data_IF_807548859914
#
_entry.id   IF_807548859914
#
_cell.length_a   1.000
_cell.length_b   1.000
_cell.length_c   1.000
_cell.angle_alpha   90.00
_cell.angle_beta   90.00
_cell.angle_gamma   90.00
#
_symmetry.space_group_name_H-M   'P 1'
#
loop_
_entity.id
_entity.type
_entity.pdbx_description
1 polymer ?
#
# COMPACT_ATOMS: atom_id res chain seq x y z
N UNK A 1 0.16 -15.12 4.62
CA UNK A 1 -0.28 -13.64 3.71
C UNK A 1 -0.03 -13.35 2.77
N UNK A 2 1.26 -13.44 2.24
CA UNK A 2 1.66 -13.09 0.66
C UNK A 2 0.90 -13.95 -0.52
N UNK A 3 0.28 -15.16 -0.12
CA UNK A 3 0.02 -15.92 -1.04
C UNK A 3 -1.79 -15.31 -1.06
N UNK A 4 -2.00 -14.83 -0.17
CA UNK A 4 -3.49 -13.71 -0.08
C UNK A 4 -4.04 -12.62 -1.06
N UNK A 5 -2.97 -11.95 -0.38
CA UNK A 5 -2.44 -10.74 -0.69
C UNK A 5 -2.40 -10.56 -2.79
N UNK A 6 -1.65 -11.82 -3.19
CA UNK A 6 -1.62 -11.94 -4.41
C UNK A 6 -2.48 -12.64 -5.18
N UNK A 7 -3.22 -13.25 -4.41
CA UNK A 7 -5.00 -14.02 -5.67
C UNK A 7 -5.65 -13.11 -4.69
N UNK A 8 -6.05 -11.68 -3.91
CA UNK A 8 -6.63 -10.83 -4.06
C UNK A 8 -6.60 -9.39 -4.89
N UNK A 9 -5.28 -9.52 -5.15
CA UNK A 9 -4.54 -8.40 -6.36
C UNK A 9 -5.22 -9.22 -7.52
N UNK A 10 -4.92 -10.34 -8.17
CA UNK A 10 -5.14 -10.74 -9.41
C UNK A 10 -6.63 -10.67 -9.72
N UNK A 11 -7.02 -10.89 -8.96
CA UNK A 11 -9.19 -11.01 -8.78
C UNK A 11 -9.13 -9.82 -8.38
N UNK A 12 -8.96 -8.61 -8.02
CA UNK A 12 -9.19 -7.13 -8.41
C UNK A 12 -8.73 -6.97 -9.60
N UNK A 13 -7.41 -7.08 -10.40
CA UNK A 13 -7.37 -6.73 -11.77
C UNK A 13 -8.58 -6.97 -12.36
N UNK A 14 -8.44 -8.66 -12.42
CA UNK A 14 -10.00 -9.28 -13.13
C UNK A 14 -11.37 -8.18 -12.99
N UNK A 15 -11.63 -7.97 -11.79
CA UNK A 15 -12.89 -7.30 -11.65
C UNK A 15 -12.57 -5.61 -12.03
N UNK A 16 -11.98 -5.28 -12.07
CA UNK A 16 -11.28 -3.77 -12.60
C UNK A 16 -11.44 -3.87 -13.63
N UNK A 17 -11.14 -4.76 -14.74
CA UNK A 17 -10.97 -5.00 -16.11
C UNK A 17 -12.22 -5.06 -16.44
N UNK A 18 -12.91 -6.01 -15.73
CA UNK A 18 -14.72 -5.99 -15.76
C UNK A 18 -15.46 -4.95 -16.22
N UNK A 19 -15.08 -4.68 -14.96
CA UNK A 19 -15.95 -3.27 -14.26
C UNK A 19 -15.80 -1.90 -15.53
N UNK A 20 -14.52 -1.89 -15.69
CA UNK A 20 -14.10 -0.90 -16.78
C UNK A 20 -14.99 -1.01 -18.24
N UNK A 21 -14.67 -2.20 -18.53
CA UNK A 21 -15.62 -2.69 -19.64
C UNK A 21 -16.95 -2.75 -19.84
N UNK A 22 -17.77 -3.23 -18.43
CA UNK A 22 -19.18 -2.72 -18.64
C UNK A 22 -20.35 -1.31 -18.05
N UNK A 23 -19.14 -0.59 -17.59
CA UNK A 23 -19.51 0.65 -17.10
C UNK A 23 -19.01 1.65 -18.24
N UNK A 24 -17.98 1.79 -18.86
CA UNK A 24 -17.17 3.44 -19.16
C UNK A 24 -16.84 2.18 -20.71
N UNK A 25 -16.31 1.70 -20.91
CA UNK A 25 -16.07 0.74 -22.31
C UNK A 25 -14.56 1.29 -22.28
N UNK A 26 -13.76 1.17 -23.57
CA UNK A 26 -12.26 1.49 -23.33
C UNK A 26 -11.83 2.41 -24.17
N UNK A 27 -13.40 3.48 -24.51
CA UNK A 27 -13.24 4.37 -25.51
C UNK A 27 -13.03 5.73 -24.65
N UNK A 28 -13.52 6.70 -25.10
CA UNK A 28 -13.37 8.08 -24.51
C UNK A 28 -14.24 8.36 -23.95
N UNK A 29 -14.35 8.89 -22.51
CA UNK A 29 -15.12 8.61 -21.63
C UNK A 29 -16.34 10.23 -21.36
N UNK A 30 -14.98 10.71 -21.51
CA UNK A 30 -14.91 12.65 -21.20
C UNK A 30 -13.94 13.40 -21.55
N UNK A 31 -13.63 14.71 -21.54
CA UNK A 31 -12.55 15.47 -21.59
C UNK A 31 -12.74 16.22 -20.42
N UNK A 32 -11.95 16.27 -19.35
CA UNK A 32 -12.10 17.16 -18.09
C UNK A 32 -10.57 18.10 -18.27
N UNK A 33 -10.71 19.39 -17.85
CA UNK A 33 -10.22 20.56 -18.29
C UNK A 33 -9.13 20.01 -19.66
N UNK A 34 -9.66 19.53 -20.62
CA UNK A 34 -8.94 20.01 -21.99
C UNK A 34 -8.44 18.52 -22.18
N UNK A 35 -8.46 17.47 -21.21
CA UNK A 35 -7.58 16.19 -21.39
C UNK A 35 -8.69 15.39 -21.14
N UNK A 36 -8.46 14.38 -22.84
CA UNK A 36 -9.50 13.38 -22.69
C UNK A 36 -9.02 11.77 -21.83
N UNK A 37 -9.80 11.78 -21.47
CA UNK A 37 -10.18 10.65 -20.05
C UNK A 37 -10.50 9.50 -21.03
N UNK A 38 -9.59 8.79 -20.95
CA UNK A 38 -9.84 7.41 -21.94
C UNK A 38 -10.25 6.72 -20.49
N UNK A 39 -10.71 5.27 -20.79
CA UNK A 39 -10.96 4.02 -19.96
C UNK A 39 -9.92 3.60 -19.25
N UNK A 40 -9.07 3.37 -20.42
CA UNK A 40 -7.77 2.96 -20.40
C UNK A 40 -6.85 3.51 -19.48
N UNK A 41 -7.18 5.11 -19.36
CA UNK A 41 -6.20 5.73 -18.20
C UNK A 41 -7.15 5.48 -16.77
N UNK A 42 -8.27 5.22 -16.78
CA UNK A 42 -8.90 4.88 -15.24
C UNK A 42 -8.81 3.36 -15.04
N UNK A 43 -8.65 2.84 -16.06
CA UNK A 43 -8.00 1.30 -15.50
C UNK A 43 -6.38 1.76 -15.10
N UNK A 44 -5.40 2.57 -15.88
CA UNK A 44 -3.68 2.40 -15.58
C UNK A 44 -3.92 2.81 -13.75
N UNK A 45 -5.21 4.00 -13.94
CA UNK A 45 -5.18 4.70 -12.15
C UNK A 45 -5.64 3.60 -11.10
N UNK A 46 -6.63 2.94 -11.31
CA UNK A 46 -6.55 2.17 -10.53
C UNK A 46 -5.71 0.85 -10.53
N UNK A 47 -4.90 0.44 -11.32
CA UNK A 47 -3.67 -0.01 -11.02
C UNK A 47 -3.11 0.10 -10.31
N UNK A 48 -2.27 1.57 -10.46
CA UNK A 48 -1.49 2.13 -9.61
C UNK A 48 -1.96 1.84 -8.16
N UNK A 49 -3.29 2.40 -7.78
CA UNK A 49 -4.08 2.10 -6.64
C UNK A 49 -3.91 1.15 -6.11
N UNK A 50 -3.72 -0.13 -6.87
CA UNK A 50 -3.84 -1.49 -6.27
C UNK A 50 -2.29 -1.67 -5.82
N UNK A 51 -1.44 -1.33 -6.68
CA UNK A 51 -0.03 -1.35 -6.67
C UNK A 51 0.39 -0.25 -5.36
N UNK A 52 0.10 0.84 -4.94
CA UNK A 52 0.42 1.31 -4.24
C UNK A 52 -0.07 0.86 -2.78
N UNK A 53 -1.70 0.15 -2.63
CA UNK A 53 -2.08 -0.89 -1.53
C UNK A 53 -0.70 -1.78 -1.58
N UNK A 54 -0.90 -2.44 -1.98
CA UNK A 54 0.32 -3.41 -2.00
C UNK A 54 1.61 -3.28 -1.62
N UNK A 55 2.48 -2.19 -1.76
CA UNK A 55 3.30 -1.28 -1.44
C UNK A 55 3.19 -1.00 0.09
N UNK A 56 2.12 -0.61 0.35
CA UNK A 56 1.83 0.01 1.57
C UNK A 56 1.71 -1.28 2.87
N UNK A 57 0.88 -2.59 2.44
CA UNK A 57 0.96 -3.42 3.63
C UNK A 57 2.18 -4.05 3.50
N UNK A 58 3.21 -4.18 2.18
CA UNK A 58 4.57 -4.76 2.51
C UNK A 58 5.50 -4.22 3.42
N UNK A 59 5.32 -2.30 3.25
CA UNK A 59 5.89 -1.85 4.22
C UNK A 59 5.58 -1.90 5.74
N UNK A 60 4.45 -2.29 6.13
CA UNK A 60 3.21 -2.33 7.06
C UNK A 60 4.29 -3.50 7.95
N UNK A 61 3.90 -4.66 7.26
CA UNK A 61 4.69 -6.13 7.77
C UNK A 61 6.05 -6.04 8.24
N UNK A 62 6.93 -5.17 7.32
CA UNK A 62 8.38 -4.61 7.55
C UNK A 62 8.38 -4.45 8.85
N UNK A 63 7.73 -2.65 9.02
CA UNK A 63 7.79 -2.23 10.80
C UNK A 63 7.07 -2.89 11.59
N UNK A 64 5.91 -4.30 11.47
CA UNK A 64 5.01 -4.47 12.59
C UNK A 64 5.84 -6.40 12.94
N UNK A 65 6.32 -6.82 11.36
CA UNK A 65 6.45 -8.47 11.64
C UNK A 65 7.39 -8.38 12.60
N UNK A 66 7.57 -9.48 13.20
CA UNK A 66 8.58 -10.69 13.90
C UNK A 66 9.88 -10.40 13.86
N UNK A 67 11.22 -10.67 13.84
CA UNK A 67 12.17 -10.85 13.63
C UNK A 67 12.80 -9.80 12.35
N UNK A 68 12.11 -8.66 12.63
CA UNK A 68 12.58 -7.77 11.65
C UNK A 68 13.10 -6.14 12.65
N UNK A 69 14.17 -5.70 11.98
CA UNK A 69 15.19 -5.40 12.45
C UNK A 69 14.13 -3.90 13.57
N UNK A 70 13.35 -3.51 13.11
CA UNK A 70 12.58 -2.10 13.70
C UNK A 70 11.80 -2.63 15.10
N UNK A 71 11.11 -4.25 14.88
CA UNK A 71 10.29 -4.49 16.00
C UNK A 71 11.77 -5.24 17.14
N UNK A 72 12.65 -5.91 16.42
CA UNK A 72 13.66 -6.49 17.24
C UNK A 72 14.57 -5.15 18.22
N UNK A 73 14.79 -4.40 17.44
CA UNK A 73 15.35 -3.12 18.47
C UNK A 73 14.16 -2.59 19.43
N UNK A 74 12.99 -2.72 19.49
CA UNK A 74 12.19 -2.12 20.24
C UNK A 74 11.91 -3.69 21.53
N UNK A 75 12.26 -4.82 20.82
CA UNK A 75 12.57 -5.81 21.83
C UNK A 75 13.90 -5.82 22.81
N UNK A 76 14.92 -5.82 22.22
CA UNK A 76 16.23 -5.48 22.41
C UNK A 76 16.05 -3.87 23.59
N UNK A 77 15.11 -2.49 23.37
CA UNK A 77 15.08 -1.78 24.27
C UNK A 77 14.08 -2.20 25.81
N UNK A 78 13.85 -2.96 25.29
CA UNK A 78 12.64 -3.55 26.82
C UNK A 78 13.52 -4.13 28.19
N UNK A 79 14.67 -4.36 27.66
CA UNK A 79 15.71 -5.21 28.30
C UNK A 79 16.22 -4.35 29.10
N UNK A 80 16.00 -2.65 28.91
CA UNK A 80 17.22 -1.96 29.56
C UNK A 80 15.74 -1.27 30.71
N UNK A 81 15.04 -1.48 30.39
CA UNK A 81 13.29 -1.14 31.26
C UNK A 81 11.76 -0.43 30.45
N UNK A 82 11.17 -0.80 30.85
CA UNK A 82 9.68 -0.21 30.20
C UNK A 82 10.25 0.95 29.63
N UNK A 83 10.42 2.58 30.21
CA UNK A 83 10.62 3.44 29.70
C UNK A 83 11.16 3.66 28.30
N UNK A 84 12.33 2.79 28.08
CA UNK A 84 13.11 2.62 27.32
C UNK A 84 12.41 1.85 25.85
N UNK A 85 11.42 1.49 26.15
CA UNK A 85 10.67 0.57 25.06
C UNK A 85 9.84 1.32 24.33
N UNK A 86 9.29 2.38 24.99
CA UNK A 86 8.17 3.58 24.91
C UNK A 86 9.20 4.24 23.77
N UNK A 87 9.96 5.03 24.50
CA UNK A 87 10.76 6.12 23.37
C UNK A 87 11.41 4.97 22.35
N UNK A 88 11.73 3.71 22.42
CA UNK A 88 11.86 3.30 21.18
C UNK A 88 11.15 2.87 20.20
N UNK A 89 9.69 2.47 20.36
CA UNK A 89 8.14 2.53 20.10
C UNK A 89 7.97 3.47 19.55
N UNK A 90 7.86 4.57 20.04
CA UNK A 90 7.72 5.84 19.54
C UNK A 90 8.32 6.81 18.41
N UNK A 91 9.61 6.62 18.28
CA UNK A 91 10.57 6.31 17.27
C UNK A 91 10.79 5.72 16.45
N UNK A 92 10.56 4.63 16.66
CA UNK A 92 10.09 3.55 15.43
C UNK A 92 8.89 3.90 14.86
N UNK A 93 7.67 4.29 15.24
CA UNK A 93 6.44 4.60 14.90
C UNK A 93 6.66 5.93 13.82
N UNK A 94 7.47 6.82 14.33
CA UNK A 94 8.08 8.21 13.45
C UNK A 94 8.52 7.26 12.15
N UNK A 95 9.45 7.31 12.20
CA UNK A 95 10.24 6.12 11.17
C UNK A 95 9.11 5.48 9.97
N UNK A 96 8.10 4.78 10.79
CA UNK A 96 7.02 3.96 9.23
C UNK A 96 6.28 4.69 9.17
N UNK A 97 5.93 5.92 9.11
CA UNK A 97 5.38 7.00 8.47
C UNK A 97 6.05 7.65 7.05
N UNK A 98 6.99 7.41 7.27
CA UNK A 98 8.02 7.90 5.66
C UNK A 98 7.87 7.80 4.73
N UNK A 99 8.13 6.21 4.94
CA UNK A 99 8.21 5.36 3.67
C UNK A 99 6.13 4.98 2.97
N UNK A 100 5.43 4.85 3.75
CA UNK A 100 4.16 5.16 3.17
C UNK A 100 3.44 6.48 2.20
N UNK A 101 4.32 7.48 2.93
CA UNK A 101 3.97 9.06 2.74
C UNK A 101 5.03 8.95 1.38
N UNK A 102 5.47 8.44 0.79
CA UNK A 102 6.78 8.39 0.11
C UNK A 102 5.70 7.54 -1.00
N UNK A 103 5.45 6.43 -1.34
CA UNK A 103 4.48 5.82 -2.17
C UNK A 103 3.30 6.33 -2.33
N UNK A 104 2.57 7.93 -2.10
CA UNK A 104 1.24 7.97 -1.70
C UNK A 104 1.69 9.65 -2.36
#
# INVERSE_FOLDING_TARGET
LYKGLIVTGLLSIVGLAAATSATVGWGEVGTVAGIGVTGKNLFICGLIGLLVTGLIVVITEYYTGTNKRPVNSIAQASVTGHGTNVIQGLAVSLESTALPAIVI
#
